data_IF_400054577839
#
_entry.id   IF_400054577839
#
_cell.length_a   1.000
_cell.length_b   1.000
_cell.length_c   1.000
_cell.angle_alpha   90.00
_cell.angle_beta   90.00
_cell.angle_gamma   90.00
#
_symmetry.space_group_name_H-M   'P 1'
#
loop_
_entity.id
_entity.type
_entity.pdbx_description
1 polymer ?
#
# COMPACT_ATOMS: atom_id res chain seq x y z
N UNK A 1 -7.24 -0.53 -4.79
CA UNK A 1 -7.27 -0.89 -3.78
C UNK A 1 -8.39 -1.48 -3.15
N UNK A 2 -8.92 -2.50 -2.29
CA UNK A 2 -10.44 -3.25 -1.70
C UNK A 2 -10.27 -2.92 -0.34
N UNK A 3 -10.80 -1.31 -0.81
CA UNK A 3 -11.19 -1.04 1.19
C UNK A 3 -12.34 -1.36 1.56
N UNK A 4 -13.15 -2.47 1.42
CA UNK A 4 -14.24 -3.13 1.72
C UNK A 4 -13.68 -3.87 2.42
N UNK A 5 -12.34 -4.72 2.21
CA UNK A 5 -11.50 -5.70 3.15
C UNK A 5 -11.35 -5.11 4.16
N UNK A 6 -10.72 -4.03 3.93
CA UNK A 6 -9.64 -3.03 5.01
C UNK A 6 -11.18 -2.70 6.13
N UNK A 7 -11.66 -2.19 5.58
CA UNK A 7 -13.74 -1.78 6.61
C UNK A 7 -13.74 -2.90 7.36
N UNK A 8 -13.71 -4.06 6.74
CA UNK A 8 -14.40 -4.92 7.49
C UNK A 8 -13.37 -5.55 8.47
N UNK A 9 -12.17 -5.11 8.33
CA UNK A 9 -11.15 -5.96 8.68
C UNK A 9 -10.74 -5.10 10.22
N UNK A 10 -11.17 -3.55 10.11
CA UNK A 10 -11.30 -2.65 11.07
C UNK A 10 -13.14 -2.84 11.67
N UNK A 11 -13.93 -3.84 11.38
CA UNK A 11 -14.90 -3.94 11.87
C UNK A 11 -16.17 -2.50 12.12
N UNK A 12 -15.45 -2.39 10.54
CA UNK A 12 -16.41 -0.50 10.72
C UNK A 12 -15.72 0.48 11.12
N UNK A 13 -14.88 0.58 12.05
CA UNK A 13 -14.09 1.40 12.75
C UNK A 13 -13.23 2.67 11.75
N UNK A 14 -14.11 3.24 11.07
CA UNK A 14 -13.38 4.50 10.53
C UNK A 14 -11.89 5.42 11.13
N UNK A 15 -11.50 5.11 12.09
CA UNK A 15 -10.40 5.49 12.82
C UNK A 15 -9.29 4.71 12.44
N UNK A 16 -9.38 3.51 12.82
CA UNK A 16 -8.94 2.67 12.67
C UNK A 16 -8.54 2.15 11.39
N UNK A 17 -9.73 2.62 10.27
CA UNK A 17 -9.11 2.67 8.86
C UNK A 17 -7.87 3.76 8.44
N UNK A 18 -8.15 4.95 9.23
CA UNK A 18 -7.34 6.06 8.47
C UNK A 18 -6.00 5.69 9.31
N UNK A 19 -5.74 5.43 10.72
CA UNK A 19 -4.65 4.92 10.83
C UNK A 19 -3.99 4.35 10.37
N UNK A 20 -4.62 2.95 9.97
CA UNK A 20 -3.57 2.05 9.14
C UNK A 20 -3.33 2.61 8.26
N UNK A 21 -4.35 3.42 6.92
CA UNK A 21 -3.89 3.82 5.67
C UNK A 21 -2.51 4.73 5.82
N UNK A 22 -2.79 5.40 6.89
CA UNK A 22 -1.66 6.63 7.23
C UNK A 22 -0.66 6.15 7.32
N UNK A 23 -0.18 5.03 8.38
CA UNK A 23 0.73 4.48 8.71
C UNK A 23 1.73 3.78 6.83
N UNK A 24 0.52 3.07 6.13
CA UNK A 24 1.34 2.87 5.04
C UNK A 24 1.85 3.87 4.26
N UNK A 25 0.99 4.82 4.27
CA UNK A 25 1.68 6.17 3.47
C UNK A 25 2.84 6.49 4.55
N UNK A 26 3.33 6.52 5.03
CA UNK A 26 4.57 6.68 6.01
C UNK A 26 5.57 5.93 5.75
N UNK A 27 5.17 4.42 5.82
CA UNK A 27 6.22 3.56 5.64
C UNK A 27 6.51 3.67 3.88
N UNK A 28 5.48 4.08 3.12
CA UNK A 28 6.01 3.58 2.03
C UNK A 28 7.00 4.96 1.74
N UNK A 29 7.12 6.21 1.87
CA UNK A 29 7.98 7.03 1.74
C UNK A 29 9.51 6.57 2.35
N UNK A 30 9.85 5.31 3.25
CA UNK A 30 10.79 4.42 3.72
C UNK A 30 11.41 3.14 2.99
N UNK A 31 10.52 3.01 2.20
CA UNK A 31 10.45 1.49 0.99
C UNK A 31 10.92 2.20 -0.03
N UNK A 32 10.16 3.17 -0.69
CA UNK A 32 10.75 3.93 -1.95
C UNK A 32 12.22 4.19 -2.49
N UNK A 33 12.76 4.57 -1.46
CA UNK A 33 14.24 4.63 -2.06
C UNK A 33 15.18 3.37 -1.98
N UNK A 34 14.55 2.21 -0.79
CA UNK A 34 15.38 1.24 -1.14
C UNK A 34 14.58 0.19 -2.46
N UNK A 35 13.45 0.61 -2.93
CA UNK A 35 13.22 -0.25 -4.27
C UNK A 35 14.19 -0.17 -5.47
N UNK A 36 15.65 -0.23 -5.18
CA UNK A 36 16.67 0.26 -6.31
C UNK A 36 17.32 -1.29 -6.82
N UNK A 37 17.71 -1.70 -7.58
CA UNK A 37 18.55 -2.63 -7.59
C UNK A 37 19.91 -3.02 -6.97
N UNK A 38 20.61 -1.54 -6.92
CA UNK A 38 21.96 -1.23 -6.09
C UNK A 38 21.84 -1.23 -4.86
N UNK A 39 20.62 -0.87 -4.27
CA UNK A 39 20.75 -0.87 -3.25
C UNK A 39 20.26 -2.44 -2.27
N UNK A 40 21.57 -2.94 -1.36
CA UNK A 40 21.51 -4.02 -0.70
C UNK A 40 20.20 -4.75 0.03
N UNK A 41 19.20 -4.04 0.44
CA UNK A 41 18.39 -3.88 1.14
C UNK A 41 16.94 -4.27 0.34
N UNK A 42 16.97 -3.96 -1.14
CA UNK A 42 15.63 -4.16 -2.07
C UNK A 42 14.73 -5.22 -1.58
N UNK A 43 15.50 -6.43 -1.64
CA UNK A 43 14.74 -7.58 -1.31
C UNK A 43 13.87 -7.64 -0.15
N UNK A 44 14.31 -7.28 0.71
CA UNK A 44 13.78 -6.92 2.31
C UNK A 44 12.30 -5.75 1.97
N UNK A 45 12.97 -5.07 1.06
CA UNK A 45 12.02 -3.85 1.35
C UNK A 45 10.73 -4.55 0.05
N UNK A 46 10.85 -5.71 -0.83
CA UNK A 46 10.07 -5.97 -1.48
C UNK A 46 8.85 -7.04 -0.80
N UNK A 47 10.08 -7.49 0.54
CA UNK A 47 8.93 -8.55 0.80
C UNK A 47 8.33 -7.85 1.80
N UNK A 48 8.63 -6.46 2.55
CA UNK A 48 8.05 -5.79 3.83
C UNK A 48 6.75 -5.20 2.63
N UNK A 49 6.82 -4.69 1.66
CA UNK A 49 5.81 -4.21 1.01
C UNK A 49 5.06 -4.79 0.45
N UNK A 50 5.01 -6.00 0.31
CA UNK A 50 4.41 -7.13 -0.15
C UNK A 50 3.61 -7.58 1.20
N UNK A 51 4.02 -7.75 2.29
CA UNK A 51 3.05 -7.84 3.58
C UNK A 51 1.98 -6.77 4.02
N UNK A 52 2.78 -5.38 3.87
CA UNK A 52 1.97 -3.59 4.39
C UNK A 52 0.65 -3.97 2.93
N UNK A 53 1.01 -4.28 1.65
CA UNK A 53 -0.13 -4.32 0.87
C UNK A 53 -1.28 -5.36 1.10
N UNK A 54 -0.75 -6.57 1.45
CA UNK A 54 -1.59 -7.77 1.40
C UNK A 54 -2.64 -7.08 3.05
N UNK A 55 -2.16 -6.37 3.88
CA UNK A 55 -2.73 -6.19 4.97
C UNK A 55 -4.21 -5.14 5.20
N UNK A 56 -3.41 -3.90 4.05
CA UNK A 56 -4.04 -2.91 3.98
C UNK A 56 -4.89 -2.68 2.61
N UNK A 57 -5.30 -4.37 2.36
CA UNK A 57 -6.40 -4.30 0.79
C UNK A 57 -5.96 -3.65 -0.67
N UNK A 58 -4.33 -3.50 -0.46
CA UNK A 58 -3.61 -3.19 -2.12
C UNK A 58 -3.24 -4.67 -2.77
N UNK A 59 -4.23 -5.82 -2.94
CA UNK A 59 -3.61 -6.70 -3.02
C UNK A 59 -2.87 -6.96 -4.58
N UNK A 60 -3.53 -6.13 -5.80
CA UNK A 60 -2.62 -6.31 -6.97
C UNK A 60 -1.14 -5.55 -6.68
N UNK A 61 -0.62 -4.95 -5.94
CA UNK A 61 0.60 -4.30 -5.26
C UNK A 61 1.59 -5.41 -4.39
N UNK A 62 0.72 -6.22 -3.57
CA UNK A 62 1.36 -8.01 -3.32
C UNK A 62 1.62 -8.68 -4.36
N UNK A 63 0.72 -8.68 -5.14
CA UNK A 63 0.92 -9.87 -6.07
C UNK A 63 2.31 -9.08 -6.91
N UNK A 64 2.30 -8.17 -7.26
CA UNK A 64 3.51 -7.60 -8.22
C UNK A 64 4.94 -8.03 -7.43
N UNK A 65 4.62 -8.06 -5.91
CA UNK A 65 5.98 -7.80 -4.89
C UNK A 65 5.97 -9.43 -5.29
N UNK A 66 5.18 -9.97 -5.18
CA UNK A 66 5.46 -11.49 -5.17
C UNK A 66 6.00 -12.35 -6.41
N UNK A 67 5.83 -11.54 -7.82
CA UNK A 67 5.99 -11.77 -9.29
C UNK A 67 7.56 -11.57 -8.86
N UNK A 68 7.48 -10.53 -8.10
CA UNK A 68 9.19 -9.61 -8.03
C UNK A 68 9.96 -10.48 -7.71
N UNK A 69 9.79 -10.74 -6.20
CA UNK A 69 10.73 -12.19 -5.65
C UNK A 69 10.60 -13.07 -6.58
N UNK A 70 9.51 -13.40 -7.61
CA UNK A 70 9.86 -14.59 -8.58
C UNK A 70 10.89 -14.84 -9.70
N UNK A 71 11.30 -13.19 -9.25
CA UNK A 71 12.40 -12.63 -10.91
C UNK A 71 10.99 -12.92 -11.99
N UNK A 72 10.08 -12.63 -12.16
CA UNK A 72 8.69 -12.33 -13.25
C UNK A 72 8.76 -11.07 -12.86
N UNK A 73 8.95 -10.20 -12.21
CA UNK A 73 8.40 -8.53 -12.62
C UNK A 73 9.62 -8.07 -11.97
N UNK A 74 9.50 -6.95 -12.76
CA UNK A 74 11.11 -6.02 -12.39
C UNK A 74 10.77 -4.59 -11.04
N UNK A 75 11.66 -3.94 -10.44
CA UNK A 75 11.65 -3.23 -9.60
C UNK A 75 10.77 -2.19 -9.71
N UNK A 76 10.24 -2.13 -11.16
CA UNK A 76 10.03 -0.85 -11.21
C UNK A 76 8.59 -0.88 -12.15
N UNK A 77 8.05 -2.39 -11.96
CA UNK A 77 6.91 -2.36 -12.05
C UNK A 77 6.41 -2.32 -10.03
N UNK A 78 6.58 -2.91 -9.20
CA UNK A 78 6.43 -2.80 -7.88
C UNK A 78 6.35 -1.30 -7.60
N UNK A 79 7.26 -0.60 -7.99
CA UNK A 79 6.87 0.86 -7.78
C UNK A 79 5.81 1.62 -8.22
N UNK A 80 5.32 1.64 -9.35
CA UNK A 80 4.16 1.76 -10.04
C UNK A 80 2.97 1.19 -9.42
N UNK A 81 2.60 -0.25 -8.89
CA UNK A 81 2.15 -0.33 -8.52
C UNK A 81 1.74 0.24 -6.98
N UNK A 82 2.93 0.29 -6.06
CA UNK A 82 3.17 1.39 -4.88
C UNK A 82 2.12 2.50 -5.14
N UNK A 83 2.97 3.74 -6.43
CA UNK A 83 2.32 4.80 -6.37
C UNK A 83 0.70 4.67 -6.83
N UNK A 84 0.06 3.97 -7.65
CA UNK A 84 -1.27 2.99 -8.08
C UNK A 84 -1.43 2.72 -6.34
N UNK A 85 -1.23 2.48 -5.66
CA UNK A 85 -2.26 2.17 -4.18
C UNK A 85 -1.73 3.62 -3.49
N UNK A 86 -1.09 4.14 -3.47
CA UNK A 86 -1.24 5.43 -2.90
C UNK A 86 -2.09 6.83 -3.63
N UNK A 87 -2.13 6.69 -4.63
CA UNK A 87 -3.03 7.41 -5.21
C UNK A 87 -4.84 7.30 -4.70
N UNK A 88 -4.78 5.56 -4.59
CA UNK A 88 -5.91 4.93 -4.68
C UNK A 88 -6.33 5.27 -3.16
N UNK A 89 -4.83 5.14 -1.88
CA UNK A 89 -5.39 5.60 -0.59
C UNK A 89 -5.56 7.27 -0.50
N UNK A 90 -4.73 8.44 -1.31
CA UNK A 90 -5.38 9.63 -1.39
C UNK A 90 -6.87 10.11 -1.79
N UNK A 91 -7.72 9.74 -2.52
CA UNK A 91 -8.11 9.73 -3.26
C UNK A 91 -9.83 9.02 -2.22
N UNK A 92 -9.37 7.56 -1.78
CA UNK A 92 -10.39 7.60 -0.28
C UNK A 92 -10.41 8.60 1.16
N UNK A 93 -9.25 8.77 1.43
CA UNK A 93 -9.15 9.91 2.57
C UNK A 93 -9.59 11.54 1.90
N UNK A 94 -9.49 11.51 0.90
CA UNK A 94 -10.42 12.91 -0.20
C UNK A 94 -11.65 12.79 -0.07
N UNK A 95 -12.35 11.72 -0.39
CA UNK A 95 -13.87 10.99 -0.30
C UNK A 95 -14.38 11.05 1.05
N UNK A 96 -13.72 10.49 2.03
CA UNK A 96 -13.40 10.36 3.63
C UNK A 96 -14.09 12.11 4.31
N UNK A 97 -12.51 12.94 4.10
CA UNK A 97 -13.43 14.01 4.47
C UNK A 97 -14.50 14.74 3.78
N UNK A 98 -14.88 14.56 2.96
CA UNK A 98 -16.29 15.40 2.05
C UNK A 98 -17.37 14.95 2.40
N UNK A 99 -17.38 13.46 2.85
CA UNK A 99 -18.52 12.79 3.88
C UNK A 99 -18.62 13.64 5.04
N UNK A 100 -17.36 13.59 5.98
CA UNK A 100 -17.95 14.47 6.89
C UNK A 100 -17.78 15.80 7.47
N UNK A 101 -17.74 16.45 6.22
CA UNK A 101 -18.43 17.97 5.71
C UNK A 101 -19.93 18.26 5.46
N UNK A 102 -20.32 16.64 5.46
CA UNK A 102 -22.05 16.50 5.40
C UNK A 102 -22.42 15.89 5.88
N UNK A 103 -22.46 15.78 6.96
CA UNK A 103 -22.93 14.99 8.29
C UNK A 103 -23.21 15.88 9.44
#
# INVERSE_FOLDING_TARGET
MDFAYLEGFAAGDFGVVEEVLALFREQAALWTPMLDPTHPGWRDAVHTVKGAARGVGAFQLGEVCERCEAGQEGLEAVKTALDAALMDIAAYAHEQALRSLKG
#
